data_IF_355728643253
#
_entry.id   IF_355728643253
#
_cell.length_a   1.000
_cell.length_b   1.000
_cell.length_c   1.000
_cell.angle_alpha   90.00
_cell.angle_beta   90.00
_cell.angle_gamma   90.00
#
_symmetry.space_group_name_H-M   'P 1'
#
loop_
_entity.id
_entity.type
_entity.pdbx_description
1 polymer ?
#
# COMPACT_ATOMS: atom_id res chain seq x y z
N UNK A 1 -14.73 -66.71 12.82
CA UNK A 1 -14.09 -65.42 13.71
C UNK A 1 -14.41 -64.08 12.21
N UNK A 2 -15.32 -63.31 12.36
CA UNK A 2 -15.33 -61.67 11.99
C UNK A 2 -14.43 -60.44 12.39
N UNK A 3 -13.50 -60.32 11.62
CA UNK A 3 -12.62 -59.34 12.14
C UNK A 3 -13.19 -57.65 11.73
N UNK A 4 -13.52 -57.17 12.52
CA UNK A 4 -13.69 -55.61 12.60
C UNK A 4 -12.75 -54.83 12.27
N UNK A 5 -12.53 -54.44 11.15
CA UNK A 5 -11.23 -53.04 10.65
C UNK A 5 -11.99 -51.81 11.10
N UNK A 6 -11.47 -51.61 12.06
CA UNK A 6 -12.07 -50.27 12.88
C UNK A 6 -10.80 -48.91 11.84
N UNK A 7 -11.46 -48.04 11.14
CA UNK A 7 -10.70 -46.92 10.80
C UNK A 7 -11.14 -45.74 11.18
N UNK A 8 -10.36 -45.32 11.98
CA UNK A 8 -9.85 -43.99 12.61
C UNK A 8 -9.28 -42.96 11.58
N UNK A 9 -10.84 -42.17 11.56
CA UNK A 9 -10.60 -40.72 10.92
C UNK A 9 -9.83 -39.76 11.61
N UNK A 10 -8.65 -39.80 12.00
CA UNK A 10 -7.74 -38.43 11.96
C UNK A 10 -7.95 -37.07 11.64
N UNK A 11 -8.79 -36.39 11.98
CA UNK A 11 -9.41 -35.41 11.65
C UNK A 11 -8.51 -34.22 11.23
N UNK A 12 -8.06 -33.72 10.02
CA UNK A 12 -6.55 -33.25 10.02
C UNK A 12 -7.01 -31.65 10.39
N UNK A 13 -6.17 -31.13 11.32
CA UNK A 13 -6.40 -30.02 11.81
C UNK A 13 -6.42 -28.95 10.45
N UNK A 14 -7.48 -28.62 10.03
CA UNK A 14 -7.80 -27.70 9.15
C UNK A 14 -6.74 -26.18 9.50
N UNK A 15 -5.78 -26.24 8.46
CA UNK A 15 -4.67 -25.27 8.45
C UNK A 15 -5.94 -23.66 7.90
N UNK A 16 -6.39 -22.92 9.09
CA UNK A 16 -6.73 -21.66 8.91
C UNK A 16 -5.64 -21.01 8.20
N UNK A 17 -6.06 -20.70 6.55
CA UNK A 17 -5.26 -19.82 6.02
C UNK A 17 -4.53 -18.64 6.89
N UNK A 18 -3.37 -18.59 6.77
CA UNK A 18 -2.50 -17.07 7.48
C UNK A 18 -2.77 -15.71 6.61
N UNK A 19 -4.44 -15.54 6.80
CA UNK A 19 -4.83 -14.12 6.32
C UNK A 19 -4.05 -13.31 6.31
N UNK A 20 -3.68 -13.08 5.40
CA UNK A 20 -3.31 -11.70 4.95
C UNK A 20 -4.46 -11.00 4.51
N UNK A 21 -5.26 -10.01 5.15
CA UNK A 21 -6.29 -9.37 4.55
C UNK A 21 -5.44 -8.58 3.17
N UNK A 22 -6.39 -8.91 2.31
CA UNK A 22 -6.16 -7.43 0.91
C UNK A 22 -7.40 -7.23 0.49
N UNK A 23 -7.35 -6.19 0.99
CA UNK A 23 -8.44 -4.81 0.60
C UNK A 23 -8.43 -3.94 -0.43
N UNK A 24 -7.08 -4.26 -0.94
CA UNK A 24 -6.51 -3.67 -2.66
C UNK A 24 -6.55 -2.13 -1.87
N UNK A 25 -5.48 -1.83 -0.58
CA UNK A 25 -5.31 -0.51 -0.55
C UNK A 25 -4.38 0.23 -1.25
N UNK A 26 -4.35 1.37 -1.88
CA UNK A 26 -4.01 2.20 -2.69
C UNK A 26 -3.80 3.22 -2.39
N UNK A 27 -2.33 4.33 -2.91
CA UNK A 27 -1.83 5.67 -2.39
C UNK A 27 -1.55 6.39 -3.15
N UNK A 28 -2.18 7.54 -3.25
CA UNK A 28 -1.95 8.69 -4.83
C UNK A 28 -1.64 9.60 -4.53
N UNK A 29 -0.96 10.37 -4.79
CA UNK A 29 -0.51 12.29 -4.41
C UNK A 29 -1.27 12.80 -4.70
N UNK A 30 -1.90 13.39 -4.44
CA UNK A 30 -3.16 15.01 -5.44
C UNK A 30 -1.91 16.47 -5.14
N UNK A 31 -0.98 16.42 -6.09
CA UNK A 31 -0.20 17.50 -5.67
C UNK A 31 -0.83 19.11 -5.59
N UNK A 32 -2.16 19.02 -6.68
CA UNK A 32 -2.30 20.72 -6.60
C UNK A 32 -3.07 20.76 -4.84
N UNK A 33 -3.52 20.00 -4.13
CA UNK A 33 -4.01 19.64 -2.58
C UNK A 33 -2.97 19.38 -1.85
N UNK A 34 -2.08 19.41 -2.25
CA UNK A 34 -0.90 18.29 -1.28
C UNK A 34 -1.26 17.68 -0.30
N UNK A 35 -1.73 16.63 -0.99
CA UNK A 35 -2.21 15.82 0.33
C UNK A 35 -2.15 13.77 -0.66
N UNK A 36 -2.33 13.07 0.02
CA UNK A 36 -2.44 11.66 -0.24
C UNK A 36 -3.47 11.59 -0.41
N UNK A 37 -4.46 10.88 -1.52
CA UNK A 37 -5.44 10.19 -1.30
C UNK A 37 -5.51 8.53 -1.22
N UNK A 38 -5.74 8.12 -0.44
CA UNK A 38 -5.63 6.76 -0.46
C UNK A 38 -6.97 6.00 -0.09
N UNK A 39 -7.15 5.29 -0.93
CA UNK A 39 -8.26 3.97 -1.07
C UNK A 39 -8.27 2.73 -0.91
N UNK A 40 -9.38 1.78 -0.64
CA UNK A 40 -9.18 0.52 -0.30
C UNK A 40 -10.93 -0.24 -0.61
N UNK A 41 -11.30 -1.28 -0.79
CA UNK A 41 -12.10 -1.85 -0.70
C UNK A 41 -12.54 -3.06 0.76
N UNK A 42 -13.71 -2.45 0.81
CA UNK A 42 -14.31 -3.61 1.64
C UNK A 42 -14.73 -5.08 1.62
N UNK A 43 -14.33 -6.16 1.58
CA UNK A 43 -14.53 -7.49 0.69
C UNK A 43 -14.69 -8.37 1.54
N UNK A 44 -14.12 -8.38 3.27
CA UNK A 44 -14.25 -9.07 3.91
C UNK A 44 -14.75 -9.10 4.94
N UNK A 45 -15.85 -10.14 5.21
CA UNK A 45 -17.16 -9.88 6.14
C UNK A 45 -16.62 -10.39 7.40
N UNK A 46 -15.33 -10.84 7.55
CA UNK A 46 -14.82 -11.00 8.97
C UNK A 46 -14.25 -9.62 9.48
N UNK A 47 -13.75 -8.93 8.70
CA UNK A 47 -13.20 -7.23 9.57
C UNK A 47 -14.43 -6.59 9.72
N UNK A 48 -14.50 -6.35 11.17
CA UNK A 48 -15.26 -5.30 12.00
C UNK A 48 -14.93 -3.59 11.76
N UNK A 49 -13.57 -3.68 11.92
CA UNK A 49 -12.87 -2.32 12.03
C UNK A 49 -11.47 -2.45 11.06
N UNK A 50 -11.39 -1.11 10.02
CA UNK A 50 -9.84 -0.32 9.80
C UNK A 50 -9.49 0.37 10.95
N UNK A 51 -8.27 0.32 10.62
CA UNK A 51 -7.68 1.73 11.39
C UNK A 51 -6.54 2.12 10.28
N UNK A 52 -6.23 2.79 9.25
CA UNK A 52 -5.20 3.28 8.58
C UNK A 52 -4.54 3.72 9.55
N UNK A 53 -3.10 3.29 9.08
CA UNK A 53 -1.84 3.67 9.78
C UNK A 53 -0.86 4.10 9.04
N UNK A 54 -0.06 5.17 9.04
CA UNK A 54 1.19 6.32 8.47
C UNK A 54 1.89 5.99 9.32
N UNK A 55 3.05 5.80 8.46
CA UNK A 55 4.44 5.64 8.74
C UNK A 55 5.73 6.55 8.10
N UNK A 56 6.50 7.89 8.74
CA UNK A 56 7.63 8.03 8.22
C UNK A 56 9.08 7.18 7.75
N UNK A 57 8.99 6.05 8.55
CA UNK A 57 10.20 5.26 8.58
C UNK A 57 10.13 3.95 8.43
N UNK A 58 8.44 3.41 8.08
CA UNK A 58 7.80 2.18 8.02
C UNK A 58 8.06 1.31 9.62
N UNK A 59 8.01 1.94 10.38
CA UNK A 59 8.48 1.27 11.79
C UNK A 59 8.22 1.51 12.94
N UNK A 60 7.70 3.26 12.96
CA UNK A 60 6.74 3.92 13.67
C UNK A 60 5.70 4.26 13.19
N UNK A 61 4.53 3.79 13.76
CA UNK A 61 2.78 4.26 13.05
C UNK A 61 1.81 4.72 13.83
N UNK A 62 1.08 6.07 13.53
CA UNK A 62 0.99 6.68 13.91
C UNK A 62 -0.85 6.32 13.02
N UNK A 63 -1.72 6.25 13.89
CA UNK A 63 -3.54 5.91 12.95
C UNK A 63 -3.52 7.32 13.04
N UNK A 64 -4.36 7.16 11.70
CA UNK A 64 -4.92 8.26 11.24
C UNK A 64 -6.10 8.78 10.59
N UNK A 65 -6.48 7.51 10.61
CA UNK A 65 -7.89 7.41 10.16
C UNK A 65 -8.61 5.94 10.58
N UNK A 66 -9.90 5.78 10.92
CA UNK A 66 -10.29 4.93 11.78
C UNK A 66 -12.11 4.53 11.22
N UNK A 67 -12.15 3.45 11.39
CA UNK A 67 -13.82 3.31 10.49
C UNK A 67 -14.21 1.90 11.03
N UNK A 68 -15.54 1.96 11.84
CA UNK A 68 -16.13 0.20 12.23
C UNK A 68 -16.94 0.19 10.55
N UNK A 69 -17.00 -1.24 10.76
CA UNK A 69 -17.76 -1.76 9.30
C UNK A 69 -19.20 -2.41 10.04
N UNK A 70 -19.99 -1.89 9.40
CA UNK A 70 -21.29 -2.94 9.69
C UNK A 70 -21.63 -4.22 8.59
N UNK A 71 -21.99 -5.35 9.71
CA UNK A 71 -22.30 -6.33 8.77
C UNK A 71 -23.70 -6.50 8.31
N UNK A 72 -24.04 -7.10 6.93
CA UNK A 72 -23.15 -7.55 6.00
C UNK A 72 -21.65 -6.79 4.77
N UNK A 73 -21.04 -7.60 5.08
CA UNK A 73 -19.90 -7.27 3.69
C UNK A 73 -20.90 -6.64 2.22
N UNK A 74 -21.19 -5.53 2.22
CA UNK A 74 -21.49 -4.92 1.03
C UNK A 74 -20.18 -4.57 0.56
N UNK A 75 -19.51 -4.96 -0.83
CA UNK A 75 -18.45 -4.15 -1.46
C UNK A 75 -18.38 -2.32 -1.64
N UNK A 76 -17.92 -1.78 -0.23
CA UNK A 76 -18.03 -0.78 -0.17
C UNK A 76 -16.84 -0.19 -0.51
N UNK A 77 -16.32 0.79 -1.34
CA UNK A 77 -14.96 1.73 -1.28
C UNK A 77 -15.49 2.60 -0.84
N UNK A 78 -13.81 2.94 -0.27
CA UNK A 78 -13.46 3.65 1.25
C UNK A 78 -12.36 4.46 0.80
N UNK A 79 -12.66 5.56 0.90
CA UNK A 79 -11.49 6.73 0.86
C UNK A 79 -11.01 7.43 1.99
N UNK A 80 -10.01 8.09 1.90
CA UNK A 80 -9.29 8.88 2.71
C UNK A 80 -8.12 10.00 1.90
N UNK A 81 -8.32 11.27 2.50
CA UNK A 81 -6.74 12.20 2.35
C UNK A 81 -6.83 12.46 3.42
N UNK A 82 -5.27 12.13 3.31
CA UNK A 82 -4.42 12.62 4.20
C UNK A 82 -3.57 13.87 3.74
N UNK A 83 -3.99 14.65 4.57
CA UNK A 83 -3.58 16.27 4.06
C UNK A 83 -1.95 16.65 4.86
N UNK A 84 -1.98 15.57 6.40
CA UNK A 84 -0.62 15.85 6.81
C UNK A 84 0.17 15.32 6.42
N UNK A 85 0.92 15.05 5.27
CA UNK A 85 1.68 14.49 4.75
C UNK A 85 3.07 15.10 4.43
N UNK A 86 4.25 14.45 4.67
CA UNK A 86 5.68 14.91 5.05
C UNK A 86 6.40 14.90 3.18
N UNK A 87 7.40 15.92 3.00
CA UNK A 87 8.62 15.38 2.09
C UNK A 87 9.12 14.18 2.22
N UNK A 88 9.42 13.40 1.57
CA UNK A 88 10.15 12.18 1.88
C UNK A 88 9.37 10.80 1.64
N UNK A 89 9.76 9.94 2.79
CA UNK A 89 8.66 8.65 2.22
C UNK A 89 7.86 8.67 3.65
N UNK A 90 6.45 8.39 2.75
CA UNK A 90 5.28 8.30 3.53
C UNK A 90 4.89 6.87 3.02
N UNK A 91 4.58 6.04 4.35
CA UNK A 91 4.46 4.56 4.06
C UNK A 91 2.82 4.88 4.87
N UNK A 92 2.24 3.64 4.27
CA UNK A 92 0.60 4.06 4.84
C UNK A 92 0.39 2.17 4.98
N UNK A 93 -0.34 1.46 5.48
CA UNK A 93 -1.06 0.20 5.99
C UNK A 93 -2.82 0.29 6.14
N UNK A 94 -2.77 -0.95 6.70
CA UNK A 94 -4.62 -1.03 7.14
C UNK A 94 -3.90 -1.90 8.46
N UNK A 95 -4.69 -1.57 9.74
CA UNK A 95 -4.44 -2.59 10.68
C UNK A 95 -6.14 -2.69 10.69
N UNK A 96 -6.61 -3.97 10.29
CA UNK A 96 -7.91 -4.70 10.49
C UNK A 96 -7.94 -5.39 11.63
N UNK A 97 -8.99 -5.06 12.46
CA UNK A 97 -9.34 -5.88 13.54
C UNK A 97 -10.82 -6.45 13.29
N UNK A 98 -10.30 -8.06 13.53
CA UNK A 98 -11.73 -9.05 12.88
C UNK A 98 -12.56 -8.95 13.55
N UNK A 99 -13.45 -9.96 13.73
CA UNK A 99 -15.06 -10.07 14.67
C UNK A 99 -14.51 -10.84 15.57
N UNK A 100 -13.64 -11.69 16.03
CA UNK A 100 -13.17 -12.50 17.14
C UNK A 100 -11.95 -11.59 17.60
N UNK A 101 -11.60 -10.43 17.18
CA UNK A 101 -10.54 -9.90 17.86
C UNK A 101 -9.80 -9.92 17.51
N UNK A 102 -9.18 -10.66 16.70
CA UNK A 102 -8.14 -10.87 15.84
C UNK A 102 -7.38 -9.43 15.14
N UNK A 103 -6.01 -9.68 15.02
CA UNK A 103 -5.44 -8.38 14.08
C UNK A 103 -4.59 -8.64 12.94
N UNK A 104 -5.23 -7.98 12.00
CA UNK A 104 -4.02 -8.20 10.47
C UNK A 104 -3.68 -7.08 10.21
N UNK A 105 -2.82 -6.93 9.56
CA UNK A 105 -2.17 -5.87 8.69
C UNK A 105 -1.99 -6.12 6.90
N UNK A 106 -1.81 -4.79 6.50
CA UNK A 106 -1.78 -5.31 5.23
C UNK A 106 -0.04 -5.12 4.70
N UNK A 107 0.22 -5.30 3.80
CA UNK A 107 1.87 -5.00 3.40
C UNK A 107 1.69 -3.61 3.31
N UNK A 108 2.89 -2.64 3.96
CA UNK A 108 2.81 -1.03 3.92
C UNK A 108 3.30 -0.87 2.14
N UNK A 109 2.05 0.27 2.00
CA UNK A 109 2.56 1.04 0.53
C UNK A 109 3.02 1.87 1.16
N UNK A 110 4.18 2.74 -0.03
CA UNK A 110 4.84 3.56 0.03
C UNK A 110 4.91 4.80 -1.35
N UNK A 111 4.71 6.05 -0.49
CA UNK A 111 4.66 7.19 -1.56
C UNK A 111 5.71 7.96 -1.32
N UNK A 112 6.73 8.46 -2.30
CA UNK A 112 7.59 9.43 -2.17
C UNK A 112 7.02 10.70 -2.56
N UNK A 113 6.95 11.58 -1.66
CA UNK A 113 6.49 13.10 -1.81
C UNK A 113 8.09 14.06 -2.76
N UNK A 114 7.86 14.39 -3.18
CA UNK A 114 9.75 15.28 -3.70
C UNK A 114 9.62 16.43 -2.24
N UNK A 115 10.65 17.04 -2.14
CA UNK A 115 10.78 18.19 -0.97
C UNK A 115 10.25 19.27 -2.27
N UNK A 116 9.64 20.07 -1.44
CA UNK A 116 8.83 21.52 -2.22
C UNK A 116 9.91 21.91 -2.99
N UNK A 117 10.10 21.97 -4.12
CA UNK A 117 11.13 22.35 -4.91
C UNK A 117 11.89 21.30 -6.04
N UNK A 118 11.54 20.24 -5.65
CA UNK A 118 12.02 19.00 -6.09
C UNK A 118 10.38 18.29 -7.08
N UNK A 119 10.29 18.42 -8.06
CA UNK A 119 8.92 18.56 -8.90
C UNK A 119 8.90 16.90 -9.57
N UNK A 120 8.86 16.16 -8.65
CA UNK A 120 8.94 14.37 -9.35
C UNK A 120 8.35 13.80 -8.23
N UNK A 121 7.23 12.89 -8.50
CA UNK A 121 6.37 12.11 -7.80
C UNK A 121 6.87 10.46 -8.49
N UNK A 122 6.63 9.78 -7.76
CA UNK A 122 6.93 8.24 -8.33
C UNK A 122 5.96 7.02 -7.38
N UNK A 123 5.32 6.07 -8.02
CA UNK A 123 4.25 5.54 -7.48
C UNK A 123 3.67 3.65 -8.28
N UNK A 124 3.50 2.84 -8.02
CA UNK A 124 2.96 2.44 -6.69
C UNK A 124 4.70 1.99 -6.46
N UNK A 125 4.42 2.29 -4.91
CA UNK A 125 5.98 1.38 -4.47
C UNK A 125 5.01 0.61 -2.97
N UNK A 126 5.43 -0.73 -3.20
CA UNK A 126 6.40 -1.38 -3.99
C UNK A 126 5.62 -1.32 -5.59
N UNK A 127 6.55 -1.60 -6.66
CA UNK A 127 6.03 -1.55 -7.96
C UNK A 127 5.94 -2.96 -8.42
N UNK A 128 4.97 -3.52 -9.20
CA UNK A 128 5.21 -4.89 -9.80
C UNK A 128 5.51 -4.46 -11.29
N UNK A 129 4.75 -4.15 -11.71
CA UNK A 129 5.10 -4.06 -13.93
C UNK A 129 5.67 -2.53 -14.04
N UNK A 130 4.94 -2.06 -13.91
CA UNK A 130 4.54 0.06 -14.53
C UNK A 130 5.05 0.89 -13.11
N UNK A 131 6.16 1.36 -13.16
CA UNK A 131 6.37 2.26 -12.10
C UNK A 131 6.19 3.65 -12.82
N UNK A 132 4.66 4.58 -12.66
CA UNK A 132 4.99 5.88 -12.83
C UNK A 132 5.95 6.96 -12.64
N UNK A 133 6.71 7.72 -13.04
CA UNK A 133 7.27 8.75 -12.78
C UNK A 133 6.94 10.24 -12.80
N UNK A 134 6.68 11.01 -12.63
CA UNK A 134 5.47 11.95 -12.95
C UNK A 134 6.36 13.98 -12.29
N UNK A 135 6.64 14.79 -13.25
CA UNK A 135 7.04 15.53 -13.28
C UNK A 135 6.09 16.48 -12.91
N UNK A 136 5.83 17.12 -12.04
CA UNK A 136 4.67 18.31 -11.22
C UNK A 136 5.59 19.39 -11.22
N UNK A 137 6.35 20.06 -11.90
CA UNK A 137 6.94 21.70 -11.70
C UNK A 137 6.57 22.07 -12.54
N UNK A 138 6.50 23.62 -12.16
CA UNK A 138 6.53 24.51 -13.38
C UNK A 138 7.21 24.81 -14.52
N UNK A 139 8.32 25.10 -14.30
CA UNK A 139 9.95 24.64 -14.83
C UNK A 139 9.78 24.10 -15.90
N UNK A 140 10.06 24.51 -16.81
CA UNK A 140 10.60 23.18 -18.49
C UNK A 140 11.04 22.39 -17.37
N UNK A 141 11.35 21.27 -18.53
CA UNK A 141 12.16 20.14 -18.50
C UNK A 141 13.03 20.46 -19.48
N UNK A 142 14.64 21.43 -19.23
CA UNK A 142 15.35 21.71 -20.37
C UNK A 142 16.44 20.89 -20.60
N UNK A 143 16.52 19.45 -20.06
CA UNK A 143 17.69 18.96 -20.01
C UNK A 143 17.69 17.80 -20.24
N UNK A 144 18.65 16.20 -19.91
CA UNK A 144 18.34 15.33 -20.10
C UNK A 144 18.00 14.75 -18.69
N UNK A 145 16.78 13.74 -18.43
CA UNK A 145 16.81 12.98 -17.32
C UNK A 145 17.25 11.75 -17.29
N UNK A 146 17.86 11.45 -16.54
CA UNK A 146 18.73 10.33 -16.06
C UNK A 146 17.31 9.60 -15.01
N UNK A 147 16.79 8.35 -14.84
CA UNK A 147 16.73 7.36 -14.71
C UNK A 147 17.13 6.19 -14.12
N UNK A 148 17.75 5.68 -12.76
CA UNK A 148 18.50 4.60 -12.74
C UNK A 148 17.77 3.94 -11.71
N UNK A 149 17.46 2.72 -11.77
CA UNK A 149 16.81 1.48 -10.70
C UNK A 149 17.88 0.56 -10.21
N UNK A 150 18.50 0.99 -8.71
CA UNK A 150 19.71 0.30 -8.34
C UNK A 150 18.94 -0.62 -6.98
N UNK A 151 20.08 -1.49 -6.85
CA UNK A 151 19.55 -1.75 -5.66
C UNK A 151 20.28 -1.47 -4.40
N UNK A 152 20.65 -1.93 -2.94
CA UNK A 152 20.50 -1.27 -2.07
C UNK A 152 22.79 -1.06 -1.94
N UNK A 153 23.28 -2.46 -2.40
CA UNK A 153 24.47 -2.44 -2.95
C UNK A 153 24.65 -1.49 -3.86
N UNK A 154 24.37 -0.78 -4.44
CA UNK A 154 24.82 0.02 -5.44
C UNK A 154 24.85 -0.61 -7.21
N UNK A 155 24.03 -1.79 -7.24
CA UNK A 155 23.81 -2.85 -8.20
C UNK A 155 23.18 -2.06 -9.21
N UNK A 156 23.35 -1.68 -10.57
CA UNK A 156 22.29 -0.88 -11.11
C UNK A 156 21.73 -1.93 -12.00
N UNK A 157 20.22 -2.00 -11.82
CA UNK A 157 19.33 -2.99 -12.55
C UNK A 157 18.72 -2.03 -14.15
N UNK A 158 17.98 -1.13 -13.82
CA UNK A 158 18.22 -0.40 -15.18
C UNK A 158 18.42 1.11 -15.26
N UNK A 159 18.97 1.63 -16.22
CA UNK A 159 19.53 3.13 -16.54
C UNK A 159 18.60 3.42 -17.86
N UNK A 160 17.77 4.46 -17.94
CA UNK A 160 17.08 5.21 -18.85
C UNK A 160 17.18 6.81 -18.77
N UNK A 161 17.16 7.22 -19.98
CA UNK A 161 17.52 8.71 -20.11
C UNK A 161 16.41 9.11 -21.04
N UNK A 162 15.80 10.57 -20.73
CA UNK A 162 14.74 10.60 -21.24
C UNK A 162 15.21 12.19 -21.72
N UNK A 163 14.81 12.62 -22.99
CA UNK A 163 15.24 14.02 -23.20
C UNK A 163 13.97 14.76 -23.60
N UNK A 164 13.68 16.04 -22.82
CA UNK A 164 12.70 17.14 -23.01
C UNK A 164 12.82 17.17 -24.32
N UNK A 165 11.55 17.07 -25.19
CA UNK A 165 11.45 17.71 -26.84
C UNK A 165 11.04 19.10 -26.85
N UNK A 166 11.35 19.76 -25.51
CA UNK A 166 11.04 21.27 -25.92
C UNK A 166 12.13 21.68 -26.06
N UNK A 167 12.43 22.54 -27.13
CA UNK A 167 13.78 23.31 -27.59
C UNK A 167 13.22 24.79 -27.13
#
# INVERSE_FOLDING_TARGET
>A
MKSLLAILFFGFPSLEPSGIISPGLTAVYENKQQLVKLKWQHNDKQVGRYSLQRSSDNNRWAEIYDIKMENPAHYKFISYYDNSVAAGRNYYRLKATLSNGSVEYTPPIMVIIGRPGNNWLMYPVPVRDVLNLQYNGNALITGVIGVTIQRMNGQVYHQLRFASSTR
#
